data_IF_972800799982
#
_entry.id   IF_972800799982
#
_cell.length_a   1.000
_cell.length_b   1.000
_cell.length_c   1.000
_cell.angle_alpha   90.00
_cell.angle_beta   90.00
_cell.angle_gamma   90.00
#
_symmetry.space_group_name_H-M   'P 1'
#
loop_
_entity.id
_entity.type
_entity.pdbx_description
1 polymer ?
#
# COMPACT_ATOMS: atom_id res chain seq x y z
N UNK A 1 -33.99 27.00 35.17
CA UNK A 1 -33.36 27.73 34.54
C UNK A 1 -31.91 27.16 35.90
N UNK A 2 -30.58 26.53 35.70
CA UNK A 2 -29.79 26.55 34.36
C UNK A 2 -29.34 24.78 34.49
N UNK A 3 -29.84 24.02 33.60
CA UNK A 3 -29.05 23.15 32.99
C UNK A 3 -28.61 23.13 31.73
N UNK A 4 -28.23 24.11 31.09
CA UNK A 4 -27.17 24.89 30.27
C UNK A 4 -26.54 24.73 29.72
N UNK A 5 -25.86 24.21 28.32
CA UNK A 5 -24.77 24.03 27.28
C UNK A 5 -23.56 23.34 27.53
N UNK A 6 -23.87 21.92 27.73
CA UNK A 6 -22.43 20.46 27.41
C UNK A 6 -23.05 19.19 26.84
N UNK A 7 -24.15 19.68 26.41
CA UNK A 7 -24.88 17.88 25.43
C UNK A 7 -25.11 18.15 24.29
N UNK A 8 -24.32 18.47 23.39
CA UNK A 8 -24.41 18.05 21.83
C UNK A 8 -22.63 18.20 21.17
N UNK A 9 -22.57 16.31 21.37
CA UNK A 9 -21.21 15.63 20.50
C UNK A 9 -21.19 14.61 20.24
N UNK A 10 -21.33 14.31 21.66
CA UNK A 10 -21.15 12.73 22.96
C UNK A 10 -20.88 11.82 21.70
N UNK A 11 -21.90 11.58 20.79
CA UNK A 11 -22.19 10.05 19.90
C UNK A 11 -21.36 10.54 18.69
N UNK A 12 -21.70 11.28 17.80
CA UNK A 12 -20.22 11.74 16.78
C UNK A 12 -19.30 11.70 17.13
N UNK A 13 -18.78 12.22 18.29
CA UNK A 13 -17.38 12.28 18.24
C UNK A 13 -16.86 10.93 18.57
N UNK A 14 -17.76 10.10 19.61
CA UNK A 14 -17.24 8.96 20.31
C UNK A 14 -17.50 7.83 18.61
N UNK A 15 -18.31 8.20 17.76
CA UNK A 15 -18.12 7.51 16.56
C UNK A 15 -16.93 7.28 16.13
N UNK A 16 -16.35 8.53 15.46
CA UNK A 16 -14.88 9.23 15.17
C UNK A 16 -13.81 8.60 15.99
N UNK A 17 -13.66 8.45 17.28
CA UNK A 17 -13.10 7.96 17.88
C UNK A 17 -12.75 6.53 18.28
N UNK A 18 -14.15 5.68 17.62
CA UNK A 18 -14.21 4.31 17.65
C UNK A 18 -13.72 3.62 16.46
N UNK A 19 -14.09 4.47 15.14
CA UNK A 19 -13.50 4.42 14.46
C UNK A 19 -12.28 4.76 13.81
N UNK A 20 -11.30 5.71 14.61
CA UNK A 20 -9.84 5.59 14.70
C UNK A 20 -9.18 4.87 15.02
N UNK A 21 -10.09 3.76 16.34
CA UNK A 21 -8.94 2.49 16.62
C UNK A 21 -9.89 0.86 15.82
N UNK A 22 -10.35 1.49 14.84
CA UNK A 22 -10.60 0.39 13.95
C UNK A 22 -11.88 -0.72 14.60
N UNK A 23 -12.78 0.29 15.89
CA UNK A 23 -13.92 -0.63 15.63
C UNK A 23 -15.09 -0.36 15.38
N UNK A 24 -15.24 -0.64 14.01
CA UNK A 24 -15.76 -0.28 13.24
C UNK A 24 -17.03 -0.68 13.55
N UNK A 25 -17.73 -1.59 13.98
CA UNK A 25 -18.89 -2.79 14.67
C UNK A 25 -19.68 -1.88 15.62
N UNK A 26 -19.24 -1.19 16.32
CA UNK A 26 -19.66 -0.60 17.73
C UNK A 26 -19.55 0.60 17.36
N UNK A 27 -18.90 1.54 16.65
CA UNK A 27 -18.77 2.61 15.80
C UNK A 27 -20.54 2.90 15.16
N UNK A 28 -20.68 1.70 13.98
CA UNK A 28 -21.72 1.72 13.51
C UNK A 28 -22.82 1.98 14.80
N UNK A 29 -22.89 1.25 15.80
CA UNK A 29 -24.03 0.97 16.40
C UNK A 29 -24.29 2.37 17.35
N UNK A 30 -23.03 3.37 17.57
CA UNK A 30 -23.39 4.08 18.01
C UNK A 30 -23.69 5.17 17.06
N UNK A 31 -23.33 5.58 16.00
CA UNK A 31 -23.87 6.28 15.01
C UNK A 31 -25.37 6.18 14.56
N UNK A 32 -25.54 4.87 14.46
CA UNK A 32 -27.58 5.11 14.41
C UNK A 32 -28.09 5.54 15.49
N UNK A 33 -27.58 5.54 16.59
CA UNK A 33 -28.05 6.24 18.17
C UNK A 33 -28.02 7.90 17.66
N UNK A 34 -26.41 8.28 16.83
CA UNK A 34 -26.78 9.70 16.71
C UNK A 34 -27.76 9.97 15.75
N UNK A 35 -28.28 9.00 14.39
CA UNK A 35 -28.97 9.66 13.85
C UNK A 35 -30.72 9.17 13.82
N UNK A 36 -30.82 8.28 15.28
CA UNK A 36 -32.25 8.21 15.88
C UNK A 36 -32.33 9.62 16.75
N UNK A 37 -31.16 10.09 17.54
CA UNK A 37 -31.08 11.29 17.98
C UNK A 37 -31.61 12.46 17.37
N UNK A 38 -31.42 12.70 16.13
CA UNK A 38 -31.57 13.91 15.04
C UNK A 38 -31.47 13.37 13.92
N UNK A 39 -32.42 12.75 13.45
CA UNK A 39 -32.60 12.27 12.21
C UNK A 39 -32.51 13.56 11.02
N UNK A 40 -31.40 12.94 10.21
CA UNK A 40 -30.88 14.31 9.13
C UNK A 40 -29.84 15.14 9.42
N UNK A 41 -29.54 14.95 10.33
CA UNK A 41 -28.32 15.75 11.26
C UNK A 41 -26.53 15.34 9.97
N UNK A 42 -26.51 16.38 9.03
CA UNK A 42 -25.18 16.47 8.46
C UNK A 42 -23.96 15.59 9.36
N UNK A 43 -23.77 16.15 10.10
CA UNK A 43 -22.49 15.44 10.97
C UNK A 43 -22.84 14.00 11.63
N UNK A 44 -24.65 13.48 11.88
CA UNK A 44 -24.58 12.23 12.41
C UNK A 44 -24.81 11.58 10.99
N UNK A 45 -25.34 11.71 10.16
CA UNK A 45 -25.36 11.28 8.64
C UNK A 45 -24.02 11.00 7.73
N UNK A 46 -22.82 12.09 8.52
CA UNK A 46 -21.48 11.50 8.14
C UNK A 46 -20.83 10.40 8.43
N UNK A 47 -20.97 10.72 10.30
CA UNK A 47 -20.59 9.52 10.80
C UNK A 47 -21.26 8.23 10.71
N UNK A 48 -22.60 8.28 10.84
CA UNK A 48 -23.41 6.59 10.26
C UNK A 48 -22.58 6.23 8.86
N UNK A 49 -22.42 6.95 7.87
CA UNK A 49 -22.12 6.39 6.53
C UNK A 49 -20.95 5.98 6.81
N UNK A 50 -19.88 6.66 7.06
CA UNK A 50 -18.33 6.44 7.41
C UNK A 50 -17.97 4.86 8.32
N UNK A 51 -19.01 4.93 9.44
CA UNK A 51 -19.24 3.82 10.06
C UNK A 51 -19.70 2.39 9.27
N UNK A 52 -20.70 2.47 8.51
CA UNK A 52 -21.37 2.11 7.40
C UNK A 52 -20.16 1.26 6.30
N UNK A 53 -19.01 2.51 5.83
CA UNK A 53 -18.01 2.12 4.94
C UNK A 53 -16.95 1.19 5.67
N UNK A 54 -16.98 1.44 6.80
CA UNK A 54 -15.54 0.98 7.81
C UNK A 54 -15.98 -0.54 7.74
N UNK A 55 -17.53 -0.72 7.82
CA UNK A 55 -18.33 -2.17 7.71
C UNK A 55 -18.43 -2.79 6.97
N UNK A 56 -17.88 -2.19 5.55
CA UNK A 56 -18.35 -2.92 3.95
C UNK A 56 -19.82 -2.69 3.83
N UNK A 57 -20.77 -2.14 4.28
CA UNK A 57 -22.03 -2.06 4.15
C UNK A 57 -22.07 -1.02 3.24
N UNK A 58 -21.89 -1.02 1.99
CA UNK A 58 -21.38 -0.69 0.67
C UNK A 58 -22.90 0.58 0.23
N UNK A 59 -23.23 -0.40 0.57
CA UNK A 59 -24.71 0.15 -0.17
C UNK A 59 -25.09 1.33 0.98
N UNK A 60 -25.47 0.56 1.92
CA UNK A 60 -26.48 1.85 3.07
C UNK A 60 -25.06 3.12 2.95
N UNK A 61 -23.96 2.90 3.04
CA UNK A 61 -22.94 4.17 2.94
C UNK A 61 -23.27 4.73 1.77
N UNK A 62 -23.50 4.67 0.68
CA UNK A 62 -23.48 5.10 -0.65
C UNK A 62 -25.31 5.91 -0.54
N UNK A 63 -25.89 4.93 -0.30
CA UNK A 63 -27.43 5.95 0.04
C UNK A 63 -27.81 7.29 0.94
N UNK A 64 -26.86 6.75 2.10
CA UNK A 64 -26.73 7.88 3.44
C UNK A 64 -25.65 9.22 2.45
N UNK A 65 -24.54 8.73 1.58
CA UNK A 65 -23.70 9.32 0.97
C UNK A 65 -24.47 10.49 0.32
N UNK A 66 -25.58 9.69 -0.50
CA UNK A 66 -26.21 10.06 -1.75
C UNK A 66 -27.05 11.28 -0.94
N UNK A 67 -27.95 11.16 -0.10
CA UNK A 67 -28.74 12.07 0.81
C UNK A 67 -27.96 13.08 1.30
N UNK A 68 -26.50 13.54 1.52
CA UNK A 68 -25.71 14.11 2.50
C UNK A 68 -25.22 15.02 1.23
N UNK A 69 -25.07 14.38 0.06
CA UNK A 69 -25.25 15.61 -1.66
C UNK A 69 -26.54 16.13 -1.46
N UNK A 70 -27.60 15.51 -1.49
CA UNK A 70 -28.86 16.35 -1.11
C UNK A 70 -29.29 17.57 -0.41
N UNK A 71 -28.96 17.42 1.08
CA UNK A 71 -29.25 18.08 2.29
C UNK A 71 -27.77 19.40 2.25
N UNK A 72 -26.45 19.20 1.95
CA UNK A 72 -25.59 19.56 1.60
C UNK A 72 -25.18 19.94 -0.01
N UNK A 73 -25.27 20.33 -0.91
CA UNK A 73 -24.88 19.83 -1.78
C UNK A 73 -23.15 20.79 -2.37
N UNK A 74 -22.49 21.68 -1.60
CA UNK A 74 -21.71 22.14 -1.55
C UNK A 74 -20.47 20.93 -0.70
N UNK A 75 -20.98 20.33 0.40
CA UNK A 75 -19.87 19.38 1.19
C UNK A 75 -19.32 18.54 0.45
N UNK A 76 -18.11 19.45 0.47
CA UNK A 76 -16.61 17.87 0.08
C UNK A 76 -16.30 16.96 0.55
N UNK A 77 -16.84 16.44 1.72
CA UNK A 77 -16.94 15.49 2.53
C UNK A 77 -17.81 14.20 1.77
N UNK A 78 -19.56 14.84 1.66
CA UNK A 78 -20.14 14.07 0.84
C UNK A 78 -20.40 13.49 -0.16
N UNK A 79 -19.23 14.39 -1.18
CA UNK A 79 -18.72 13.53 -2.49
C UNK A 79 -17.20 12.64 -2.36
N UNK A 80 -16.45 13.18 -0.72
CA UNK A 80 -15.25 11.96 -0.75
C UNK A 80 -15.88 10.47 -0.44
N UNK A 81 -16.84 10.49 0.35
CA UNK A 81 -17.47 9.36 0.90
C UNK A 81 -17.80 8.70 -0.05
N UNK A 82 -18.96 9.49 -1.19
CA UNK A 82 -19.39 8.31 -1.98
C UNK A 82 -18.36 8.05 -2.91
N UNK A 83 -17.90 8.75 -3.45
CA UNK A 83 -16.39 8.27 -4.27
C UNK A 83 -15.58 7.23 -3.59
N UNK A 84 -14.87 7.45 -2.26
CA UNK A 84 -15.10 6.08 -1.14
C UNK A 84 -15.87 4.64 -1.57
N UNK A 85 -17.26 5.17 -1.34
CA UNK A 85 -18.10 3.94 -1.50
C UNK A 85 -17.76 3.48 -3.14
N UNK A 86 -17.74 3.87 -4.05
CA UNK A 86 -17.46 3.50 -5.19
C UNK A 86 -16.53 3.16 -5.47
N UNK A 87 -15.17 3.27 -5.34
CA UNK A 87 -13.96 2.74 -5.07
C UNK A 87 -14.09 1.62 -4.76
N UNK A 88 -14.41 1.51 -3.59
CA UNK A 88 -14.76 -0.16 -2.52
C UNK A 88 -15.58 -1.28 -3.32
N UNK A 89 -16.63 -0.62 -4.41
CA UNK A 89 -17.49 -1.11 -5.32
C UNK A 89 -17.09 -1.76 -6.81
N UNK A 90 -15.36 -0.82 -7.03
CA UNK A 90 -14.97 -1.37 -8.07
C UNK A 90 -15.80 -0.72 -9.18
N UNK A 91 -16.34 0.89 -8.68
CA UNK A 91 -16.79 1.53 -9.92
C UNK A 91 -15.97 3.31 -10.05
N UNK A 92 -14.71 2.64 -10.85
CA UNK A 92 -13.89 3.80 -10.50
C UNK A 92 -13.74 4.59 -11.35
N UNK A 93 -14.94 4.96 -12.16
CA UNK A 93 -15.38 5.90 -13.39
C UNK A 93 -16.21 7.24 -12.30
N UNK A 94 -17.21 6.27 -11.45
CA UNK A 94 -18.32 6.86 -10.96
C UNK A 94 -17.21 7.85 -9.78
N UNK A 95 -16.56 6.84 -9.09
CA UNK A 95 -15.65 7.12 -8.03
C UNK A 95 -14.48 8.65 -8.39
N UNK A 96 -14.07 8.73 -9.62
CA UNK A 96 -13.16 9.80 -10.28
C UNK A 96 -14.21 10.97 -10.23
N UNK A 97 -15.79 10.58 -10.63
CA UNK A 97 -16.29 11.79 -11.08
C UNK A 97 -17.07 12.45 -9.68
N UNK A 98 -16.82 11.99 -8.77
CA UNK A 98 -17.61 12.66 -7.56
C UNK A 98 -15.78 13.02 -6.74
N UNK A 99 -14.64 12.27 -6.84
CA UNK A 99 -13.67 12.94 -6.11
C UNK A 99 -13.16 13.85 -7.13
N UNK A 100 -13.53 14.40 -8.67
CA UNK A 100 -12.92 15.82 -8.93
C UNK A 100 -13.60 16.71 -8.26
N UNK A 101 -15.46 16.19 -8.09
CA UNK A 101 -16.60 17.33 -7.60
C UNK A 101 -15.93 17.86 -6.24
N UNK A 102 -15.55 17.18 -5.33
CA UNK A 102 -15.27 16.96 -4.34
C UNK A 102 -13.82 18.11 -3.91
N UNK A 103 -12.55 18.00 -5.30
CA UNK A 103 -11.96 18.60 -5.35
C UNK A 103 -12.45 20.48 -6.30
N UNK A 104 -13.21 20.48 -6.88
CA UNK A 104 -13.72 21.73 -6.94
C UNK A 104 -13.92 22.58 -5.65
N UNK A 105 -14.51 22.07 -4.82
CA UNK A 105 -14.98 22.36 -3.46
C UNK A 105 -13.81 22.61 -2.49
N UNK A 106 -13.36 21.72 -2.30
CA UNK A 106 -11.47 21.04 -2.00
C UNK A 106 -10.60 21.48 -2.84
N UNK A 107 -10.02 22.55 -3.00
CA UNK A 107 -8.85 21.88 -4.32
C UNK A 107 -7.35 21.40 -3.51
N UNK A 108 -6.98 21.76 -2.48
CA UNK A 108 -6.24 21.62 -1.71
C UNK A 108 -6.53 20.44 -1.21
N UNK A 109 -6.84 19.60 -1.01
CA UNK A 109 -7.07 18.34 -0.22
C UNK A 109 -6.00 17.25 -0.54
N UNK A 110 -5.36 16.43 0.22
CA UNK A 110 -4.61 15.54 -0.03
C UNK A 110 -4.64 14.53 0.05
N UNK A 111 -6.19 14.43 0.52
CA UNK A 111 -6.86 13.27 0.68
C UNK A 111 -7.41 13.04 -0.36
N UNK A 112 -8.32 13.83 -0.86
CA UNK A 112 -9.03 13.74 -1.97
C UNK A 112 -8.00 13.13 -3.61
N UNK A 113 -6.65 14.08 -3.14
CA UNK A 113 -5.93 14.12 -4.49
C UNK A 113 -5.62 12.56 -4.53
N UNK A 114 -5.23 11.85 -3.47
CA UNK A 114 -4.97 10.62 -2.96
C UNK A 114 -5.75 9.34 -3.94
N UNK A 115 -6.92 9.81 -3.22
CA UNK A 115 -8.24 8.98 -3.77
C UNK A 115 -8.28 8.90 -5.02
N UNK A 116 -8.28 10.19 -5.67
CA UNK A 116 -8.69 10.60 -7.17
C UNK A 116 -7.66 9.65 -7.36
N UNK A 117 -6.20 9.50 -7.47
CA UNK A 117 -5.07 8.71 -8.05
C UNK A 117 -5.08 7.47 -7.71
N UNK A 118 -5.75 7.35 -6.93
CA UNK A 118 -6.40 5.46 -6.26
C UNK A 118 -7.39 5.50 -7.36
N UNK A 119 -8.39 5.75 -7.92
CA UNK A 119 -9.19 6.05 -8.87
C UNK A 119 -8.46 5.16 -10.42
N UNK A 120 -7.93 6.51 -11.00
CA UNK A 120 -7.18 7.11 -11.98
C UNK A 120 -6.26 5.25 -12.24
N UNK A 121 -5.23 4.73 -11.46
CA UNK A 121 -4.71 4.03 -11.33
C UNK A 121 -5.42 2.69 -11.43
N UNK A 122 -6.58 2.24 -10.78
CA UNK A 122 -7.37 1.08 -11.12
C UNK A 122 -7.90 1.12 -12.49
N UNK A 123 -8.49 2.40 -12.82
CA UNK A 123 -8.41 2.31 -14.75
C UNK A 123 -7.81 2.56 -15.51
N UNK A 124 -6.19 1.93 -15.15
CA UNK A 124 -5.08 1.86 -15.98
C UNK A 124 -4.66 3.06 -16.52
N UNK A 125 -5.08 4.36 -15.90
CA UNK A 125 -4.61 5.87 -16.45
C UNK A 125 -3.30 6.13 -15.53
N UNK A 126 -2.17 5.52 -15.81
CA UNK A 126 -1.21 5.48 -14.80
C UNK A 126 -0.47 6.71 -14.73
N UNK A 127 -0.22 7.21 -15.92
CA UNK A 127 0.44 8.89 -15.80
C UNK A 127 -0.40 10.31 -15.05
N UNK A 128 -2.06 9.80 -14.77
CA UNK A 128 -2.56 10.77 -14.54
C UNK A 128 -2.73 10.45 -12.89
N UNK A 129 -2.96 9.30 -12.78
CA UNK A 129 -2.59 8.59 -11.22
C UNK A 129 -1.34 9.43 -10.86
N UNK A 130 -0.02 8.90 -11.47
CA UNK A 130 1.04 9.77 -10.41
C UNK A 130 0.98 10.78 -10.56
N UNK A 131 0.59 12.04 -11.51
CA UNK A 131 -0.09 13.39 -11.25
C UNK A 131 -0.64 13.65 -10.07
N UNK A 132 -1.69 12.96 -9.79
CA UNK A 132 -2.67 13.38 -8.90
C UNK A 132 -2.14 12.29 -7.62
N UNK A 133 -0.81 11.66 -7.09
CA UNK A 133 -0.55 11.08 -6.08
C UNK A 133 0.67 12.43 -5.84
N UNK A 134 1.26 12.51 -6.58
CA UNK A 134 2.28 13.79 -7.05
C UNK A 134 1.43 15.20 -5.98
N UNK A 135 0.58 15.57 -6.66
CA UNK A 135 -0.24 16.44 -6.34
C UNK A 135 -0.81 16.61 -4.88
N UNK A 136 -1.35 15.11 -4.51
CA UNK A 136 -1.48 14.67 -2.87
C UNK A 136 -0.41 14.97 -2.13
N UNK A 137 1.10 14.30 -2.50
CA UNK A 137 1.93 14.79 -1.79
C UNK A 137 2.88 15.93 -1.54
N UNK A 138 2.58 17.08 -2.47
CA UNK A 138 2.70 18.47 -2.32
C UNK A 138 1.76 19.05 -1.65
N UNK A 139 0.30 18.61 -1.56
CA UNK A 139 -0.65 19.11 -0.55
C UNK A 139 -0.05 18.83 0.72
N UNK A 140 0.40 17.85 1.05
CA UNK A 140 0.52 17.12 2.28
C UNK A 140 1.78 16.00 2.51
N UNK A 141 3.10 16.75 2.68
CA UNK A 141 4.40 15.90 2.40
C UNK A 141 4.26 15.03 3.72
N UNK A 142 3.64 15.08 4.35
CA UNK A 142 3.88 14.43 5.62
C UNK A 142 2.73 12.77 5.89
N UNK A 143 1.75 12.76 4.92
CA UNK A 143 1.22 11.95 4.45
C UNK A 143 1.47 10.59 4.31
N UNK A 144 1.48 9.71 4.93
CA UNK A 144 2.23 8.24 4.83
C UNK A 144 1.01 7.69 3.78
N UNK A 145 0.21 7.78 3.46
CA UNK A 145 -0.46 7.32 2.06
C UNK A 145 0.42 7.76 1.08
N UNK A 146 0.12 9.36 1.03
CA UNK A 146 0.22 10.04 -0.37
C UNK A 146 1.74 9.66 -0.89
N UNK A 147 3.05 9.30 -0.29
CA UNK A 147 4.27 9.01 -0.28
C UNK A 147 4.31 8.17 -0.85
N UNK A 148 3.71 6.35 -0.30
CA UNK A 148 3.49 5.82 -0.24
C UNK A 148 3.05 5.30 -2.21
N UNK A 149 1.58 5.95 -2.21
CA UNK A 149 1.39 5.66 -3.44
C UNK A 149 2.18 6.25 -4.46
N UNK A 150 2.76 7.45 -4.11
CA UNK A 150 3.52 7.78 -4.93
C UNK A 150 4.88 7.58 -5.57
N UNK A 151 5.12 7.01 -4.56
CA UNK A 151 7.05 5.97 -4.62
C UNK A 151 6.26 4.69 -5.46
N UNK A 152 5.29 3.94 -4.55
CA UNK A 152 4.88 3.07 -5.64
C UNK A 152 4.43 2.90 -7.35
N UNK A 153 3.66 4.58 -7.41
CA UNK A 153 3.36 4.54 -8.78
C UNK A 153 4.60 5.26 -9.89
N UNK A 154 6.11 5.76 -8.78
CA UNK A 154 6.93 6.11 -9.96
C UNK A 154 8.02 4.98 -9.39
N UNK A 155 7.81 4.01 -8.83
CA UNK A 155 8.91 2.60 -9.02
C UNK A 155 8.10 2.18 -10.13
N UNK A 156 6.80 1.77 -10.01
CA UNK A 156 6.49 1.07 -11.13
C UNK A 156 6.37 1.47 -12.53
N UNK A 157 6.50 2.95 -12.86
CA UNK A 157 7.14 3.78 -13.91
C UNK A 157 8.29 3.43 -14.35
N UNK A 158 9.63 3.80 -13.67
CA UNK A 158 11.00 3.50 -13.52
C UNK A 158 11.53 2.13 -13.84
N UNK A 159 11.01 1.23 -12.68
CA UNK A 159 11.55 0.16 -12.72
C UNK A 159 10.50 -1.18 -13.46
N UNK A 160 9.79 -1.19 -14.38
CA UNK A 160 9.32 -1.91 -15.41
C UNK A 160 10.53 -2.44 -15.99
N UNK A 161 10.35 -3.92 -16.00
CA UNK A 161 10.83 -5.32 -16.92
C UNK A 161 12.10 -6.12 -16.72
N UNK A 162 12.69 -5.85 -15.97
CA UNK A 162 13.70 -6.78 -15.45
C UNK A 162 13.32 -8.13 -14.86
N UNK A 163 12.28 -8.89 -15.13
CA UNK A 163 11.59 -9.87 -14.76
C UNK A 163 11.82 -11.00 -15.66
N UNK A 164 11.21 -10.40 -16.93
CA UNK A 164 11.00 -10.76 -18.66
C UNK A 164 12.15 -11.12 -19.07
N UNK A 165 13.50 -10.11 -18.83
CA UNK A 165 14.57 -10.81 -19.29
C UNK A 165 15.77 -11.49 -18.64
N UNK A 166 14.62 -11.81 -17.38
CA UNK A 166 15.59 -12.88 -16.33
C UNK A 166 14.89 -14.32 -16.87
N UNK A 167 13.56 -14.42 -17.06
CA UNK A 167 13.06 -15.56 -17.49
C UNK A 167 13.30 -15.66 -18.79
N UNK A 168 13.55 -14.54 -19.65
CA UNK A 168 14.08 -14.99 -21.09
C UNK A 168 15.42 -16.06 -21.41
N UNK A 169 16.33 -15.01 -20.70
CA UNK A 169 17.61 -15.61 -20.47
C UNK A 169 18.26 -16.78 -19.78
N UNK A 170 17.51 -16.97 -18.94
CA UNK A 170 17.47 -18.34 -17.94
C UNK A 170 16.44 -19.58 -18.44
N UNK A 171 15.85 -19.31 -19.24
CA UNK A 171 14.66 -20.61 -19.64
C UNK A 171 14.50 -20.91 -20.83
N UNK A 172 14.69 -19.93 -21.79
CA UNK A 172 14.75 -19.75 -22.74
C UNK A 172 15.90 -19.76 -24.15
N UNK A 173 16.64 -18.97 -23.49
CA UNK A 173 17.92 -18.72 -24.76
C UNK A 173 18.64 -20.22 -24.21
N UNK A 174 18.66 -20.99 -23.22
CA UNK A 174 19.21 -22.39 -23.08
C UNK A 174 18.13 -23.28 -24.56
N UNK A 175 17.28 -23.27 -24.20
CA UNK A 175 16.25 -23.61 -25.21
C UNK A 175 16.39 -23.67 -26.88
N UNK A 176 16.83 -22.33 -27.26
CA UNK A 176 17.16 -21.84 -28.10
C UNK A 176 18.35 -22.46 -28.55
N UNK A 177 19.92 -21.91 -28.06
CA UNK A 177 20.83 -22.48 -28.01
C UNK A 177 20.95 -23.76 -28.69
N UNK A 178 19.95 -24.44 -27.60
CA UNK A 178 20.29 -26.37 -27.32
C UNK A 178 19.96 -26.93 -28.92
N UNK A 179 18.20 -26.18 -29.37
CA UNK A 179 17.66 -26.76 -30.50
C UNK A 179 18.29 -26.11 -31.99
N UNK A 180 19.26 -24.65 -32.00
CA UNK A 180 20.08 -24.51 -33.14
C UNK A 180 21.03 -25.33 -32.91
N UNK A 181 21.43 -26.41 -32.03
CA UNK A 181 23.20 -26.82 -31.83
C UNK A 181 24.02 -25.98 -32.16
N UNK A 182 24.20 -24.94 -31.60
CA UNK A 182 25.01 -24.03 -31.13
C UNK A 182 26.13 -24.39 -30.19
N UNK A 183 27.54 -23.98 -31.25
CA UNK A 183 28.86 -24.44 -30.45
C UNK A 183 28.97 -23.51 -28.64
N UNK A 184 29.43 -24.14 -28.02
CA UNK A 184 29.53 -23.99 -26.36
C UNK A 184 29.55 -22.71 -26.16
N UNK A 185 30.45 -22.52 -26.85
CA UNK A 185 31.25 -21.06 -26.65
C UNK A 185 30.03 -19.24 -27.26
N UNK A 186 28.98 -19.70 -28.33
CA UNK A 186 28.49 -19.25 -28.66
C UNK A 186 27.38 -18.85 -27.65
N UNK A 187 26.27 -20.23 -27.23
CA UNK A 187 25.79 -20.35 -25.87
C UNK A 187 25.75 -19.42 -24.95
N UNK A 188 27.04 -19.59 -24.14
CA UNK A 188 28.10 -18.83 -22.92
C UNK A 188 28.04 -17.38 -23.74
N UNK A 189 28.75 -16.47 -24.40
CA UNK A 189 28.98 -15.48 -25.16
C UNK A 189 27.66 -14.81 -25.61
N UNK A 190 26.64 -15.49 -25.75
CA UNK A 190 25.20 -14.71 -25.76
C UNK A 190 24.43 -14.83 -24.87
N UNK A 191 24.52 -15.73 -24.02
CA UNK A 191 23.84 -15.56 -22.75
C UNK A 191 24.31 -14.38 -21.87
N UNK A 192 25.85 -14.40 -22.06
CA UNK A 192 26.45 -13.23 -21.17
C UNK A 192 26.42 -11.55 -21.58
N UNK A 193 26.22 -11.89 -22.95
CA UNK A 193 26.58 -10.42 -23.58
C UNK A 193 25.24 -9.95 -23.52
N UNK A 194 23.87 -11.26 -24.27
CA UNK A 194 22.64 -10.70 -24.26
C UNK A 194 21.63 -10.60 -22.33
N UNK A 195 22.34 -10.65 -21.79
CA UNK A 195 22.07 -10.31 -20.30
C UNK A 195 22.26 -9.21 -20.07
N UNK A 196 24.08 -8.80 -20.57
CA UNK A 196 24.33 -7.45 -20.33
C UNK A 196 23.91 -6.15 -21.23
N UNK A 197 23.48 -6.66 -22.23
CA UNK A 197 22.52 -5.78 -23.47
C UNK A 197 21.17 -5.27 -22.37
N UNK A 198 20.34 -6.44 -22.00
CA UNK A 198 19.41 -6.01 -21.46
C UNK A 198 19.05 -5.18 -20.15
N UNK A 199 20.36 -5.62 -19.34
CA UNK A 199 20.30 -4.96 -18.03
C UNK A 199 20.80 -3.39 -18.42
N UNK A 200 21.58 -3.35 -19.32
CA UNK A 200 22.32 -1.47 -19.94
C UNK A 200 20.72 -1.34 -20.49
N UNK A 201 20.05 -1.73 -21.47
CA UNK A 201 18.84 -1.47 -21.35
C UNK A 201 17.76 -1.04 -20.70
N UNK A 202 17.71 -1.76 -19.75
CA UNK A 202 16.75 -1.70 -18.49
C UNK A 202 17.56 -0.24 -17.81
N UNK A 203 18.56 -0.04 -17.20
CA UNK A 203 19.28 0.79 -17.04
C UNK A 203 19.17 2.26 -17.65
N UNK A 204 19.56 2.16 -18.66
CA UNK A 204 18.92 2.90 -20.04
C UNK A 204 17.44 3.45 -20.39
N UNK A 205 16.44 3.19 -20.32
CA UNK A 205 15.28 2.81 -19.93
C UNK A 205 14.99 3.18 -18.66
N UNK A 206 15.24 2.95 -17.58
CA UNK A 206 15.03 3.87 -16.19
C UNK A 206 15.37 5.17 -16.04
N UNK A 207 16.45 5.51 -16.43
CA UNK A 207 17.55 6.59 -16.59
C UNK A 207 16.33 7.76 -17.62
N UNK A 208 16.14 7.43 -18.57
CA UNK A 208 15.71 8.15 -19.44
C UNK A 208 13.82 8.77 -19.04
N UNK A 209 13.32 7.58 -18.37
CA UNK A 209 11.99 7.77 -17.72
C UNK A 209 12.03 8.58 -16.72
N UNK A 210 13.39 8.42 -16.30
CA UNK A 210 13.72 8.97 -14.63
C UNK A 210 13.79 10.81 -15.35
N UNK A 211 14.64 11.61 -16.35
CA UNK A 211 14.46 12.51 -16.34
C UNK A 211 13.53 12.98 -17.32
N UNK A 212 11.95 12.42 -17.69
CA UNK A 212 11.01 13.00 -17.39
C UNK A 212 10.21 13.13 -16.14
N UNK A 213 10.65 12.65 -15.28
CA UNK A 213 10.44 13.63 -14.15
C UNK A 213 10.25 14.52 -13.71
N UNK A 214 9.43 15.35 -12.72
CA UNK A 214 9.72 16.90 -12.36
C UNK A 214 10.76 16.04 -11.06
N UNK A 215 11.95 17.83 -11.02
CA UNK A 215 13.19 17.66 -10.13
C UNK A 215 12.98 17.03 -8.60
N UNK A 216 11.43 17.50 -7.97
CA UNK A 216 11.23 17.35 -7.20
C UNK A 216 10.63 15.82 -6.81
N UNK A 217 10.12 15.62 -7.35
CA UNK A 217 9.46 13.51 -7.79
C UNK A 217 10.78 12.98 -7.83
N UNK A 218 11.97 12.95 -8.76
CA UNK A 218 13.00 12.04 -9.07
C UNK A 218 14.04 12.40 -7.40
N UNK A 219 13.78 14.07 -6.54
CA UNK A 219 14.92 13.61 -5.49
C UNK A 219 13.94 13.15 -4.06
N UNK A 220 12.37 12.81 -4.11
CA UNK A 220 11.67 12.46 -3.58
C UNK A 220 11.76 10.91 -3.56
N UNK A 221 12.06 10.30 -4.97
CA UNK A 221 11.85 8.97 -5.30
C UNK A 221 13.51 8.95 -4.89
N UNK A 222 14.35 9.26 -5.24
CA UNK A 222 15.63 9.00 -4.62
C UNK A 222 15.68 8.36 -3.13
N UNK A 223 15.11 9.41 -2.85
CA UNK A 223 15.26 9.20 -0.67
C UNK A 223 14.61 8.51 -0.69
N UNK A 224 13.88 7.98 -0.40
CA UNK A 224 12.43 7.11 -0.73
C UNK A 224 13.00 5.62 -1.25
N UNK A 225 13.66 5.53 -2.44
CA UNK A 225 14.36 4.66 -2.49
C UNK A 225 15.14 3.75 -1.79
N UNK A 226 16.20 4.79 -1.34
CA UNK A 226 17.30 3.79 -0.63
C UNK A 226 16.88 3.78 0.73
N UNK A 227 15.73 4.67 1.17
CA UNK A 227 14.59 4.77 2.70
C UNK A 227 13.91 2.96 2.96
N UNK A 228 13.39 2.83 1.51
CA UNK A 228 12.79 1.45 1.09
C UNK A 228 13.70 0.25 0.92
N UNK A 229 14.92 0.14 0.17
CA UNK A 229 15.59 -0.76 0.53
C UNK A 229 16.41 -0.90 1.86
N UNK A 230 16.79 0.25 2.29
CA UNK A 230 17.07 0.22 3.57
C UNK A 230 16.16 -1.03 4.39
N UNK A 231 15.02 -0.53 4.55
CA UNK A 231 13.49 -1.14 5.42
C UNK A 231 13.60 -2.97 4.95
N UNK A 232 14.04 -2.68 3.55
CA UNK A 232 13.59 -4.05 2.97
C UNK A 232 15.05 -5.00 3.06
N UNK A 233 16.15 -4.33 3.53
CA UNK A 233 17.60 -5.64 3.91
C UNK A 233 17.07 -5.73 5.22
N UNK A 234 16.90 -4.58 6.25
CA UNK A 234 16.43 -4.58 7.15
C UNK A 234 15.71 -6.27 7.91
N UNK A 235 14.47 -5.38 7.30
CA UNK A 235 13.31 -6.69 7.50
C UNK A 235 13.62 -8.35 6.40
N UNK A 236 14.65 -8.51 5.88
CA UNK A 236 14.77 -9.41 4.77
C UNK A 236 16.33 -10.04 6.18
N UNK A 237 16.89 -9.91 6.64
CA UNK A 237 18.03 -9.92 7.76
C UNK A 237 16.77 -10.21 8.90
N UNK A 238 15.77 -9.62 9.58
CA UNK A 238 15.70 -9.98 10.28
C UNK A 238 14.90 -11.19 10.34
N UNK A 239 13.81 -11.37 9.02
CA UNK A 239 13.06 -12.19 8.76
C UNK A 239 14.44 -13.83 8.40
N UNK A 240 15.27 -13.53 7.59
CA UNK A 240 16.15 -14.78 6.95
C UNK A 240 17.00 -15.32 8.19
N UNK A 241 17.61 -14.16 9.31
CA UNK A 241 18.74 -14.79 10.01
C UNK A 241 18.47 -15.77 10.57
N UNK A 242 16.91 -16.04 11.76
CA UNK A 242 17.12 -17.40 12.37
C UNK A 242 17.00 -18.13 11.48
N UNK A 243 16.86 -18.57 10.27
CA UNK A 243 16.60 -19.75 8.86
C UNK A 243 18.34 -19.82 8.36
N UNK A 244 18.86 -19.02 8.36
CA UNK A 244 20.44 -18.68 8.16
C UNK A 244 20.57 -19.40 9.58
N UNK A 245 21.08 -19.15 10.66
CA UNK A 245 21.13 -19.78 11.85
C UNK A 245 20.73 -21.25 11.95
N UNK A 246 19.64 -21.74 11.79
CA UNK A 246 19.04 -22.82 11.86
C UNK A 246 19.56 -24.06 10.44
N UNK A 247 19.60 -23.27 9.66
CA UNK A 247 20.48 -24.37 8.74
C UNK A 247 22.37 -24.29 8.77
N UNK A 248 22.71 -23.43 9.42
CA UNK A 248 23.95 -23.71 9.38
C UNK A 248 24.01 -24.62 10.79
N UNK A 249 23.58 -24.43 11.88
CA UNK A 249 23.26 -25.85 13.21
C UNK A 249 23.38 -26.56 12.95
N UNK A 250 22.11 -27.06 11.47
CA UNK A 250 21.73 -28.51 10.90
C UNK A 250 23.12 -28.99 10.35
N UNK A 251 23.76 -28.04 9.47
CA UNK A 251 25.03 -28.52 8.91
C UNK A 251 25.91 -28.86 9.84
N UNK A 252 26.30 -28.09 10.50
CA UNK A 252 27.19 -28.12 11.68
C UNK A 252 27.22 -29.99 12.62
N UNK A 253 25.93 -30.18 12.50
CA UNK A 253 25.55 -31.46 13.83
C UNK A 253 25.71 -32.70 12.73
N UNK A 254 25.62 -32.28 11.28
CA UNK A 254 25.66 -33.55 10.32
C UNK A 254 27.39 -33.77 10.46
N UNK A 255 28.03 -32.44 9.99
CA UNK A 255 29.21 -32.71 9.53
C UNK A 255 30.41 -33.15 10.59
N UNK A 256 29.65 -32.50 12.08
CA UNK A 256 30.40 -33.33 13.65
C UNK A 256 29.54 -34.37 13.81
N UNK A 257 28.91 -35.31 12.60
CA UNK A 257 28.13 -36.54 13.38
C UNK A 257 27.81 -36.61 14.72
N UNK A 258 27.04 -35.28 15.57
CA UNK A 258 26.39 -35.21 16.57
C UNK A 258 25.57 -36.54 16.88
N UNK A 259 25.73 -37.13 18.14
CA UNK A 259 24.93 -38.17 18.49
C UNK A 259 22.98 -37.26 19.05
N UNK A 260 21.90 -38.25 18.45
CA UNK A 260 20.77 -37.51 19.01
C UNK A 260 20.54 -36.36 17.91
N UNK A 261 20.91 -36.55 16.90
CA UNK A 261 20.68 -35.63 15.68
C UNK A 261 19.58 -35.40 15.22
N UNK A 262 18.44 -36.41 15.51
CA UNK A 262 16.88 -36.17 15.58
C UNK A 262 16.11 -35.46 16.48
N UNK A 263 16.93 -35.65 17.76
CA UNK A 263 16.07 -34.62 19.01
C UNK A 263 16.60 -32.94 18.65
N UNK A 264 17.76 -32.72 18.08
CA UNK A 264 18.46 -31.30 17.63
C UNK A 264 17.24 -31.01 16.35
N UNK A 265 17.32 -32.05 15.90
CA UNK A 265 16.53 -31.88 14.34
C UNK A 265 15.09 -30.99 14.81
N UNK A 266 14.28 -31.90 15.46
CA UNK A 266 13.18 -31.41 16.55
C UNK A 266 13.37 -29.96 16.80
N UNK A 267 14.46 -29.94 17.92
CA UNK A 267 14.47 -28.37 18.57
C UNK A 267 14.26 -27.26 17.26
N UNK A 268 15.56 -27.91 16.54
CA UNK A 268 15.41 -26.58 15.09
C UNK A 268 13.89 -26.52 14.80
N UNK A 269 13.10 -27.30 14.28
CA UNK A 269 11.61 -26.69 13.63
C UNK A 269 11.03 -26.84 14.90
N UNK A 270 10.94 -26.51 16.08
CA UNK A 270 10.06 -26.20 17.26
C UNK A 270 10.74 -24.13 17.29
N UNK A 271 11.61 -24.18 17.15
CA UNK A 271 12.64 -23.14 16.96
C UNK A 271 12.01 -21.94 15.56
N UNK A 272 12.00 -22.87 14.80
CA UNK A 272 11.57 -22.38 13.55
C UNK A 272 9.83 -22.00 13.92
N UNK A 273 8.66 -22.37 13.94
CA UNK A 273 7.75 -22.50 14.41
C UNK A 273 7.21 -20.76 15.30
N UNK A 274 8.28 -21.32 16.56
CA UNK A 274 7.86 -20.34 17.46
C UNK A 274 8.53 -19.04 17.08
N UNK A 275 9.84 -18.47 15.76
CA UNK A 275 9.88 -17.70 15.19
C UNK A 275 8.69 -17.20 14.51
N UNK A 276 8.32 -18.11 13.73
CA UNK A 276 7.22 -17.47 12.40
C UNK A 276 5.85 -16.94 12.89
N UNK A 277 5.62 -17.64 14.20
CA UNK A 277 4.06 -17.02 15.03
C UNK A 277 4.92 -15.57 15.83
N UNK A 278 6.05 -15.65 16.32
CA UNK A 278 6.17 -13.88 17.53
C UNK A 278 7.26 -13.17 16.80
N UNK A 279 7.67 -13.69 15.67
CA UNK A 279 8.91 -12.82 15.20
C UNK A 279 8.22 -11.64 14.49
N UNK A 280 7.21 -11.72 13.62
CA UNK A 280 5.67 -10.27 13.04
C UNK A 280 5.48 -9.57 14.39
N UNK A 281 5.43 -10.00 15.43
CA UNK A 281 4.91 -9.27 16.64
C UNK A 281 6.10 -8.53 17.05
N UNK A 282 7.34 -9.19 17.44
CA UNK A 282 8.60 -8.31 17.55
C UNK A 282 8.65 -7.38 16.69
N UNK A 283 8.93 -7.73 15.85
CA UNK A 283 9.18 -6.84 14.61
C UNK A 283 8.16 -5.52 14.99
N UNK A 284 7.22 -5.77 15.00
CA UNK A 284 5.63 -4.62 14.63
C UNK A 284 6.17 -4.02 15.98
N UNK A 285 6.62 -4.24 17.54
CA UNK A 285 6.40 -3.75 18.23
C UNK A 285 7.92 -3.00 18.86
N UNK A 286 9.13 -3.97 18.78
CA UNK A 286 10.18 -3.09 18.85
C UNK A 286 11.14 -2.41 18.03
N UNK A 287 10.90 -3.08 16.76
CA UNK A 287 11.92 -2.92 15.22
C UNK A 287 11.43 -1.67 14.22
N UNK A 288 10.29 -2.07 14.38
CA UNK A 288 9.19 -1.04 13.46
C UNK A 288 9.32 0.61 13.74
N UNK A 289 9.08 0.34 15.08
CA UNK A 289 8.64 2.13 15.62
C UNK A 289 9.98 2.77 15.21
N UNK A 290 10.78 2.04 15.46
CA UNK A 290 12.56 2.46 15.40
C UNK A 290 12.83 3.22 14.15
N UNK A 291 12.09 2.44 12.91
CA UNK A 291 12.31 2.71 11.58
C UNK A 291 11.55 3.62 10.67
N UNK A 292 10.28 3.85 11.54
CA UNK A 292 9.58 5.09 10.85
C UNK A 292 9.60 6.33 11.58
N UNK A 293 10.17 7.08 10.93
CA UNK A 293 10.58 8.93 11.24
C UNK A 293 9.26 8.96 11.59
#
# INVERSE_FOLDING_TARGET
MTADITYRDDDVALTWSLLNRGKSRKALEIARRAELQKPGDPYALEALAEAQLACGKTTEAGDVASRLIQLIPEAAPAYDLRGRVDLKRRRFVDAEAFFRHALTLDPGNASLLNNLGVALREQNRKPEARAAFEAAWRANPTSPKARKNLFSATQAYVGAGGVAAFVFWFHFWPLIAHAANLPAAIQDFGFLGGMALTIAGFWWFGLRRRRTLSPDVDRFYRQELVRQRKLELVRGLYKAGPYVVIVLVLVALIVSQAPYFFWWFLACAAAWVAWSLIGPRLWRRFIEPRLRP
#
